data_IF_065155923629
#
_entry.id   IF_065155923629
#
_cell.length_a   1.000
_cell.length_b   1.000
_cell.length_c   1.000
_cell.angle_alpha   90.00
_cell.angle_beta   90.00
_cell.angle_gamma   90.00
#
_symmetry.space_group_name_H-M   'P 1'
#
loop_
_entity.id
_entity.type
_entity.pdbx_description
1 polymer ?
#
# COMPACT_ATOMS: atom_id res chain seq x y z
N UNK A 1 21.35 8.31 7.89
CA UNK A 1 21.34 10.28 7.94
C UNK A 1 21.72 10.52 8.70
N UNK A 2 21.34 10.19 10.22
CA UNK A 2 21.37 11.31 11.23
C UNK A 2 23.08 10.98 11.41
N UNK A 3 23.99 9.51 11.18
CA UNK A 3 25.02 9.64 11.79
C UNK A 3 25.99 10.26 10.52
N UNK A 4 25.37 10.47 9.32
CA UNK A 4 26.07 11.60 7.83
C UNK A 4 25.89 12.73 8.17
N UNK A 5 24.23 13.69 7.93
CA UNK A 5 23.74 15.01 7.75
C UNK A 5 23.75 15.27 9.44
N UNK A 6 23.53 15.01 10.26
CA UNK A 6 22.81 15.47 11.29
C UNK A 6 21.35 15.71 11.45
N UNK A 7 20.49 14.95 11.02
CA UNK A 7 19.48 15.02 10.65
C UNK A 7 18.81 14.01 10.12
N UNK A 8 17.30 13.88 10.06
CA UNK A 8 16.58 13.26 8.99
C UNK A 8 15.87 13.80 8.24
N UNK A 9 15.86 13.13 7.20
CA UNK A 9 14.35 13.72 6.53
C UNK A 9 13.20 12.93 5.61
N UNK A 10 12.20 13.28 5.42
CA UNK A 10 11.03 11.82 5.12
C UNK A 10 11.60 12.01 3.66
N UNK A 11 11.06 10.37 3.15
CA UNK A 11 11.86 10.12 2.33
C UNK A 11 10.69 8.87 1.46
N UNK A 12 9.62 8.25 2.69
CA UNK A 12 8.33 7.63 2.02
C UNK A 12 7.29 8.21 2.57
N UNK A 13 6.15 8.69 1.59
CA UNK A 13 4.95 8.96 1.63
C UNK A 13 4.67 7.92 2.33
N UNK A 14 3.68 8.52 3.21
CA UNK A 14 2.29 7.81 3.63
C UNK A 14 1.48 6.84 2.75
N UNK A 15 1.77 5.54 3.06
CA UNK A 15 1.25 4.26 2.49
C UNK A 15 -0.62 4.45 2.84
N UNK A 16 -1.44 4.16 1.78
CA UNK A 16 -2.57 4.16 1.54
C UNK A 16 -3.03 2.28 2.38
N UNK A 17 -4.01 2.55 3.18
CA UNK A 17 -4.95 1.03 3.65
C UNK A 17 -5.79 0.97 3.36
N UNK A 18 -6.58 -0.62 3.05
CA UNK A 18 -7.98 -0.93 2.41
C UNK A 18 -8.78 0.11 2.90
N UNK A 19 -8.81 0.35 4.34
CA UNK A 19 -9.98 1.43 4.83
C UNK A 19 -10.41 2.87 4.07
N UNK A 20 -9.07 3.19 4.33
CA UNK A 20 -8.55 5.10 3.48
C UNK A 20 -9.23 4.55 2.18
N UNK A 21 -9.05 3.35 0.90
CA UNK A 21 -9.33 3.29 -0.20
C UNK A 21 -10.53 2.97 -0.30
N UNK A 22 -11.31 2.44 0.43
CA UNK A 22 -12.77 2.53 0.35
C UNK A 22 -13.46 4.04 0.61
N UNK A 23 -13.14 4.84 1.87
CA UNK A 23 -13.39 5.69 2.28
C UNK A 23 -13.19 6.85 1.28
N UNK A 24 -12.32 6.55 0.24
CA UNK A 24 -12.08 7.94 -0.96
C UNK A 24 -13.00 7.25 -1.66
N UNK A 25 -13.18 6.08 -2.16
CA UNK A 25 -14.75 6.23 -3.19
C UNK A 25 -15.43 6.38 -2.73
N UNK A 26 -16.04 6.62 -1.77
CA UNK A 26 -17.00 6.99 -1.49
C UNK A 26 -16.80 8.57 -1.48
N UNK A 27 -16.43 9.15 -0.67
CA UNK A 27 -16.17 10.65 -1.20
C UNK A 27 -16.04 10.92 -2.61
N UNK A 28 -15.02 9.91 -3.01
CA UNK A 28 -15.53 10.26 -4.71
C UNK A 28 -16.99 10.11 -5.10
N UNK A 29 -17.85 9.80 -4.30
CA UNK A 29 -19.44 9.62 -5.09
C UNK A 29 -19.60 8.54 -5.81
N UNK A 30 -18.52 7.36 -5.81
CA UNK A 30 -18.95 6.49 -6.07
C UNK A 30 -19.82 5.06 -5.30
N UNK A 31 -20.52 4.50 -6.01
CA UNK A 31 -21.78 3.60 -5.62
C UNK A 31 -20.50 2.16 -5.74
N UNK A 32 -21.18 1.67 -4.69
CA UNK A 32 -20.54 -0.32 -4.24
C UNK A 32 -19.21 -0.36 -4.70
N UNK A 33 -18.37 0.46 -3.26
CA UNK A 33 -16.71 0.44 -3.44
C UNK A 33 -16.23 -1.01 -2.79
N UNK A 34 -15.34 -1.63 -3.82
CA UNK A 34 -14.89 -2.99 -3.95
C UNK A 34 -13.17 -2.55 -3.86
N UNK A 35 -12.68 -3.08 -2.35
CA UNK A 35 -11.06 -3.00 -2.28
C UNK A 35 -10.30 -3.96 -2.42
N UNK A 36 -9.67 -4.27 -2.50
CA UNK A 36 -8.80 -5.55 -2.60
C UNK A 36 -7.26 -5.58 -2.17
N UNK A 37 -6.66 -6.48 -1.98
CA UNK A 37 -5.02 -6.35 -1.85
C UNK A 37 -4.35 -7.29 -2.15
N UNK A 38 -3.54 -7.37 -3.52
CA UNK A 38 -2.37 -8.04 -3.61
C UNK A 38 -1.81 -8.32 -2.87
N UNK A 39 -0.48 -8.99 -2.16
CA UNK A 39 0.46 -8.97 -2.14
C UNK A 39 1.70 -9.78 -2.86
N UNK A 40 2.45 -8.85 -3.61
CA UNK A 40 3.76 -9.95 -3.94
C UNK A 40 5.00 -9.69 -3.11
N UNK A 41 6.03 -11.02 -3.41
CA UNK A 41 7.03 -10.85 -3.21
C UNK A 41 8.22 -11.34 -4.16
N UNK A 42 9.04 -10.21 -4.32
CA UNK A 42 10.48 -10.05 -4.84
C UNK A 42 11.38 -10.07 -3.98
N UNK A 43 12.53 -10.50 -4.85
CA UNK A 43 14.18 -10.88 -4.38
C UNK A 43 14.52 -10.19 -5.56
N UNK A 44 15.59 -9.13 -5.03
CA UNK A 44 17.03 -8.24 -5.64
C UNK A 44 18.24 -8.57 -5.32
N UNK A 45 18.83 -8.26 -6.29
CA UNK A 45 20.64 -8.75 -6.18
C UNK A 45 21.22 -7.20 -4.95
N UNK A 46 20.83 -6.25 -5.10
CA UNK A 46 21.33 -5.19 -4.28
C UNK A 46 19.90 -4.31 -4.20
N UNK A 47 20.70 -3.13 -3.14
CA UNK A 47 19.29 -2.44 -2.76
C UNK A 47 19.34 -1.49 -3.85
N UNK A 48 20.72 -0.95 -5.07
CA UNK A 48 20.38 -0.13 -5.79
C UNK A 48 19.64 -0.82 -6.71
N UNK A 49 19.31 -1.48 -7.05
CA UNK A 49 18.97 -2.55 -8.30
C UNK A 49 17.17 -2.18 -7.38
N UNK A 50 16.83 -2.62 -6.47
CA UNK A 50 15.07 -2.01 -5.71
C UNK A 50 15.26 -0.76 -6.20
N UNK A 51 16.12 -0.04 -6.06
CA UNK A 51 16.33 1.79 -5.90
C UNK A 51 15.79 2.08 -7.49
N UNK A 52 16.27 1.49 -8.22
CA UNK A 52 16.11 1.64 -9.47
C UNK A 52 14.84 1.12 -9.72
N UNK A 53 14.25 0.16 -9.79
CA UNK A 53 12.93 -0.49 -9.83
C UNK A 53 12.13 0.28 -9.41
N UNK A 54 11.80 0.73 -8.22
CA UNK A 54 11.07 1.65 -7.57
C UNK A 54 11.12 3.20 -7.85
N UNK A 55 12.39 3.80 -9.16
CA UNK A 55 12.40 4.79 -9.60
C UNK A 55 11.89 4.55 -10.70
N UNK A 56 12.03 2.95 -11.83
CA UNK A 56 11.04 2.89 -12.71
C UNK A 56 9.33 2.60 -12.75
N UNK A 57 9.06 2.49 -11.32
CA UNK A 57 7.57 2.32 -11.20
C UNK A 57 6.89 3.79 -10.89
N UNK A 58 7.92 4.89 -11.04
CA UNK A 58 7.46 6.03 -10.38
C UNK A 58 7.31 6.53 -9.22
N UNK A 59 8.28 5.65 -8.15
CA UNK A 59 7.98 5.99 -7.06
C UNK A 59 9.13 6.57 -6.41
N UNK A 60 9.31 8.29 -6.74
CA UNK A 60 10.02 9.44 -6.80
C UNK A 60 9.66 10.01 -5.08
N UNK A 61 10.44 10.52 -4.59
CA UNK A 61 9.84 11.66 -3.21
C UNK A 61 9.70 12.69 -3.55
N UNK A 62 8.42 12.70 -3.46
CA UNK A 62 7.58 14.38 -3.93
C UNK A 62 7.26 15.34 -2.77
N UNK A 63 7.84 14.82 -0.99
CA UNK A 63 7.43 15.39 -0.07
C UNK A 63 7.90 16.90 0.28
N UNK A 64 7.22 17.28 0.54
CA UNK A 64 7.24 19.25 0.84
C UNK A 64 8.60 19.11 1.55
N UNK A 65 8.59 18.30 2.62
CA UNK A 65 9.49 18.42 3.71
C UNK A 65 11.06 17.50 3.01
N UNK A 66 11.55 17.26 2.25
CA UNK A 66 12.47 16.41 1.48
C UNK A 66 13.29 17.39 1.78
N UNK A 67 14.85 16.53 2.06
CA UNK A 67 15.61 17.24 1.49
C UNK A 67 16.14 17.57 0.53
N UNK A 68 16.30 19.21 0.24
CA UNK A 68 17.01 20.16 -0.40
C UNK A 68 18.27 19.33 -0.85
N UNK A 69 18.82 19.36 -2.60
CA UNK A 69 19.58 18.56 -3.44
C UNK A 69 19.72 17.44 -3.53
N UNK A 70 20.63 17.01 -4.03
CA UNK A 70 20.81 15.38 -4.49
C UNK A 70 21.18 14.58 -2.91
N UNK A 71 21.41 13.68 -2.93
CA UNK A 71 21.44 12.54 -1.84
C UNK A 71 23.43 12.19 -2.11
N UNK A 72 23.99 12.54 -1.47
CA UNK A 72 25.55 12.49 -1.77
C UNK A 72 25.87 10.92 -1.33
N UNK A 73 27.18 10.78 -2.49
CA UNK A 73 27.54 9.10 -3.00
C UNK A 73 27.98 8.49 -1.37
N UNK A 74 28.19 8.48 -0.27
CA UNK A 74 28.91 8.56 1.04
C UNK A 74 27.42 7.94 1.61
N UNK A 75 26.33 9.30 1.62
CA UNK A 75 25.40 8.34 1.55
C UNK A 75 24.39 7.42 1.70
N UNK A 76 24.41 7.41 0.26
CA UNK A 76 23.92 6.22 -0.66
C UNK A 76 24.60 4.74 -0.51
N UNK A 77 25.49 5.14 -0.23
CA UNK A 77 26.85 3.59 -0.63
C UNK A 77 26.02 3.18 1.51
N UNK A 78 26.67 3.98 2.08
CA UNK A 78 26.42 3.38 3.49
C UNK A 78 25.04 2.65 3.62
N UNK A 79 23.94 3.89 3.21
CA UNK A 79 22.62 3.06 3.17
C UNK A 79 22.59 1.75 2.55
N UNK A 80 23.07 1.43 1.15
CA UNK A 80 23.05 0.49 0.50
C UNK A 80 23.44 -0.76 1.36
N UNK A 81 24.62 -0.26 1.78
CA UNK A 81 25.63 -1.59 2.62
C UNK A 81 24.76 -2.46 3.89
N UNK A 82 23.72 -1.06 5.26
CA UNK A 82 23.14 -1.21 6.30
C UNK A 82 22.03 -2.01 5.62
N UNK A 83 21.40 -1.65 4.43
CA UNK A 83 20.30 -2.19 4.07
C UNK A 83 20.43 -3.96 3.73
N UNK A 84 21.28 -4.13 2.79
CA UNK A 84 21.85 -5.52 2.88
C UNK A 84 22.22 -6.41 4.05
N UNK A 85 22.61 -5.89 4.83
CA UNK A 85 23.03 -6.45 6.17
C UNK A 85 22.21 -6.69 6.82
N UNK A 86 20.99 -5.72 6.89
CA UNK A 86 19.77 -6.34 7.63
C UNK A 86 19.10 -7.03 7.18
N UNK A 87 18.82 -7.24 5.83
CA UNK A 87 17.51 -7.25 4.77
C UNK A 87 18.29 -8.54 4.04
N UNK A 88 19.03 -8.96 3.65
CA UNK A 88 19.45 -10.09 2.94
C UNK A 88 19.13 -11.15 3.07
N UNK A 89 18.86 -12.25 2.47
CA UNK A 89 18.22 -13.64 2.57
C UNK A 89 19.45 -14.43 2.65
N UNK A 90 19.45 -15.47 3.07
CA UNK A 90 20.64 -16.93 2.87
C UNK A 90 21.28 -16.80 2.04
N UNK A 91 21.23 -16.50 0.56
CA UNK A 91 21.48 -16.00 -0.55
C UNK A 91 22.11 -14.88 -0.71
N UNK A 92 22.18 -13.80 -0.07
CA UNK A 92 22.90 -12.53 0.08
C UNK A 92 21.81 -11.50 -0.96
N UNK A 93 20.77 -12.13 -1.30
CA UNK A 93 19.32 -10.66 -1.95
C UNK A 93 18.71 -10.52 -1.00
N UNK A 94 18.35 -9.14 -1.74
CA UNK A 94 16.99 -8.48 -0.62
C UNK A 94 15.69 -9.04 -1.02
N UNK A 95 14.84 -9.15 0.50
CA UNK A 95 13.64 -9.99 -0.06
C UNK A 95 13.08 -8.93 0.37
N UNK A 96 11.60 -8.06 -0.90
CA UNK A 96 10.93 -7.33 -0.48
C UNK A 96 9.11 -7.42 -1.25
N UNK A 97 8.86 -6.84 -0.18
CA UNK A 97 6.95 -7.36 -0.07
C UNK A 97 6.29 -6.04 -0.83
N UNK A 98 5.50 -6.16 -2.10
CA UNK A 98 4.89 -4.48 -2.67
C UNK A 98 3.43 -5.43 -2.63
N UNK A 99 2.60 -4.48 -2.19
CA UNK A 99 0.94 -4.39 -1.80
C UNK A 99 0.32 -3.83 -3.01
N UNK A 100 -0.23 -4.42 -3.23
CA UNK A 100 -1.06 -3.64 -4.82
C UNK A 100 -2.52 -3.48 -4.20
N UNK A 101 -2.74 -2.44 -4.15
CA UNK A 101 -4.37 -2.05 -3.95
C UNK A 101 -5.34 -1.68 -5.09
N UNK A 102 -6.32 -2.78 -4.80
CA UNK A 102 -7.46 -2.30 -5.91
C UNK A 102 -8.46 -2.00 -5.56
N UNK A 103 -9.22 -0.44 -6.38
CA UNK A 103 -10.31 -0.05 -5.98
C UNK A 103 -10.99 0.17 -7.45
N UNK A 104 -12.29 -0.37 -7.38
CA UNK A 104 -13.32 -0.46 -8.00
C UNK A 104 -14.41 0.23 -7.22
N UNK A 105 -14.99 0.94 -8.52
CA UNK A 105 -16.53 1.16 -7.98
C UNK A 105 -17.14 1.80 -8.94
N UNK A 106 -18.71 1.55 -8.81
CA UNK A 106 -19.12 1.90 -9.90
C UNK A 106 -20.11 3.13 -9.71
N UNK A 107 -20.65 4.15 -10.93
CA UNK A 107 -21.36 5.17 -11.18
C UNK A 107 -22.37 5.17 -10.88
N UNK A 108 -23.16 5.61 -9.60
CA UNK A 108 -24.25 5.56 -9.18
C UNK A 108 -25.66 5.74 -10.56
N UNK A 109 -26.19 4.46 -9.81
CA UNK A 109 -27.25 3.75 -10.94
C UNK A 109 -28.62 3.86 -10.31
N UNK A 110 -30.14 4.08 -10.71
CA UNK A 110 -31.42 4.10 -9.77
C UNK A 110 -31.92 2.46 -10.18
N UNK A 111 -31.24 1.64 -10.73
CA UNK A 111 -31.38 0.17 -10.64
C UNK A 111 -30.35 -0.85 -9.99
N UNK A 112 -29.11 -0.02 -9.15
CA UNK A 112 -28.49 -0.56 -8.01
C UNK A 112 -29.62 -1.06 -6.76
N UNK A 113 -29.04 -2.20 -6.13
CA UNK A 113 -29.92 -2.22 -5.04
C UNK A 113 -29.91 -1.48 -4.09
N UNK A 114 -30.52 -0.80 -3.62
CA UNK A 114 -30.88 -0.15 -2.18
C UNK A 114 -31.22 -1.02 -1.13
N UNK A 115 -30.17 -0.91 0.13
CA UNK A 115 -30.34 -1.12 1.56
C UNK A 115 -31.81 -1.70 1.49
N UNK A 116 -32.40 -2.81 2.31
CA UNK A 116 -33.34 -2.61 2.85
C UNK A 116 -33.53 -1.56 4.00
N UNK A 117 -34.54 -0.85 4.71
CA UNK A 117 -34.54 -0.63 5.54
C UNK A 117 -34.60 -1.22 6.87
N UNK A 118 -33.74 -0.74 8.11
CA UNK A 118 -33.66 -1.82 9.52
C UNK A 118 -35.16 -2.47 9.75
N UNK A 119 -35.30 -3.14 9.83
CA UNK A 119 -36.24 -3.73 10.50
C UNK A 119 -37.29 -4.92 9.32
N UNK A 120 -36.73 -4.32 8.23
CA UNK A 120 -37.75 -5.28 6.37
C UNK A 120 -36.69 -6.52 6.56
N UNK A 121 -36.11 -7.20 7.36
CA UNK A 121 -35.65 -8.59 6.85
C UNK A 121 -36.47 -9.48 6.96
N UNK A 122 -37.28 -9.70 5.43
CA UNK A 122 -38.03 -11.16 5.34
C UNK A 122 -37.67 -12.48 5.48
N UNK A 123 -35.89 -12.73 5.79
CA UNK A 123 -35.62 -13.79 5.72
C UNK A 123 -35.09 -14.07 7.06
N UNK A 124 -35.30 -14.95 8.10
CA UNK A 124 -34.95 -15.26 9.56
C UNK A 124 -33.23 -16.41 9.41
N UNK A 125 -32.54 -15.81 9.58
CA UNK A 125 -31.33 -16.40 9.33
C UNK A 125 -31.09 -17.76 10.22
N UNK A 126 -32.13 -18.19 11.19
CA UNK A 126 -31.71 -19.54 11.85
C UNK A 126 -32.51 -20.61 10.61
N UNK A 127 -33.39 -20.33 9.77
CA UNK A 127 -34.27 -21.05 8.76
C UNK A 127 -32.89 -21.18 7.45
N UNK A 128 -32.21 -20.33 7.66
CA UNK A 128 -31.11 -20.55 6.15
C UNK A 128 -29.73 -21.56 6.75
N UNK A 129 -29.49 -21.80 7.97
CA UNK A 129 -28.67 -22.39 8.60
C UNK A 129 -28.77 -23.90 8.87
N UNK A 130 -30.06 -24.32 8.88
CA UNK A 130 -30.68 -25.91 9.21
C UNK A 130 -30.66 -25.82 10.48
N UNK A 131 -30.74 -25.08 11.43
CA UNK A 131 -31.19 -25.24 12.92
C UNK A 131 -32.25 -26.14 13.10
N UNK A 132 -32.71 -27.17 13.27
CA UNK A 132 -33.63 -27.96 13.90
C UNK A 132 -33.09 -28.04 15.57
N UNK A 133 -34.52 -27.19 16.34
CA UNK A 133 -34.19 -27.31 18.11
C UNK A 133 -33.49 -28.16 18.56
#
# INVERSE_FOLDING_TARGET
EINIRGGASPRVSPFMDVRSGGSLLQRAGFALPVVDTDRITVTYENAFKLMQELKGMGEGNILIKRSPGLTSRRLMMECAKIYHEKFSDARGRITTTFDIIYLMGWSPHQSQQQPLKPGQGKINLSEMFGGES
#
